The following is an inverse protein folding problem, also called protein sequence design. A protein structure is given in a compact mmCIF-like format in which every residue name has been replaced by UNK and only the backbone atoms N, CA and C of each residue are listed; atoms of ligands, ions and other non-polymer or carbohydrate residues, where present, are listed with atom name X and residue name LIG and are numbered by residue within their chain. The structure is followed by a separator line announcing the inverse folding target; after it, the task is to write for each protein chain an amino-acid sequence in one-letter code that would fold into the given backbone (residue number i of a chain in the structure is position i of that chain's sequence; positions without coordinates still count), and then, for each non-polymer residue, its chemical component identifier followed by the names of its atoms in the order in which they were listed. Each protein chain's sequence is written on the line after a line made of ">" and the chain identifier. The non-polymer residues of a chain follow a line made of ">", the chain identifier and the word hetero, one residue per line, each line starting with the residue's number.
data_IF_972222420828
#
_entry.id   IF_972222420828
#
_cell.length_a   1.000
_cell.length_b   1.000
_cell.length_c   1.000
_cell.angle_alpha   90.00
_cell.angle_beta   90.00
_cell.angle_gamma   90.00
#
_symmetry.space_group_name_H-M   'P 1'
#
loop_
_entity.id
_entity.type
_entity.pdbx_description
1 polymer ?
#
# COMPACT_ATOMS: atom_id res chain seq x y z
N UNK A 1 -23.04 -16.53 -13.49
CA UNK A 1 -23.34 -16.05 -14.09
C UNK A 1 -22.48 -15.23 -15.37
N UNK A 2 -21.87 -14.46 -14.71
CA UNK A 2 -20.89 -13.63 -15.64
C UNK A 2 -19.12 -14.50 -15.98
N UNK A 3 -18.65 -14.92 -15.31
CA UNK A 3 -17.49 -15.74 -14.97
C UNK A 3 -17.89 -16.87 -16.03
N UNK A 4 -18.60 -17.39 -16.74
CA UNK A 4 -18.41 -18.39 -17.89
C UNK A 4 -18.81 -18.25 -18.98
N UNK A 5 -19.76 -16.28 -18.90
CA UNK A 5 -19.67 -16.26 -21.06
C UNK A 5 -18.37 -15.82 -21.45
N UNK A 6 -17.24 -15.56 -19.88
CA UNK A 6 -15.79 -14.89 -20.11
C UNK A 6 -15.13 -15.78 -20.81
N UNK A 7 -15.48 -17.17 -20.25
CA UNK A 7 -14.56 -18.21 -20.70
C UNK A 7 -14.83 -18.45 -22.40
N UNK A 8 -15.82 -17.91 -22.99
CA UNK A 8 -15.96 -18.57 -24.72
C UNK A 8 -15.57 -17.52 -25.59
N UNK A 9 -14.76 -16.54 -25.45
CA UNK A 9 -14.66 -15.30 -25.85
C UNK A 9 -13.78 -15.87 -27.42
N UNK A 10 -13.92 -15.64 -28.37
CA UNK A 10 -13.29 -16.00 -29.49
C UNK A 10 -12.15 -15.10 -29.95
N UNK A 11 -11.29 -15.66 -30.18
CA UNK A 11 -10.03 -14.94 -30.29
C UNK A 11 -9.84 -13.61 -31.20
N UNK A 12 -10.79 -13.83 -32.64
CA UNK A 12 -10.85 -12.47 -33.38
C UNK A 12 -11.84 -11.72 -32.74
N UNK A 13 -13.01 -11.55 -32.00
CA UNK A 13 -13.82 -10.96 -30.54
C UNK A 13 -12.86 -10.35 -30.18
N UNK A 14 -12.06 -10.87 -29.45
CA UNK A 14 -11.27 -10.43 -28.43
C UNK A 14 -9.89 -9.44 -29.21
N UNK A 15 -10.03 -9.54 -30.02
CA UNK A 15 -8.49 -8.66 -31.33
C UNK A 15 -9.79 -7.56 -31.70
N UNK A 16 -10.83 -7.75 -31.37
CA UNK A 16 -11.71 -6.63 -32.05
C UNK A 16 -11.91 -6.12 -31.24
N UNK A 17 -12.23 -6.43 -29.78
CA UNK A 17 -12.50 -5.47 -28.54
C UNK A 17 -11.15 -4.76 -27.99
N UNK A 18 -10.37 -5.55 -28.01
CA UNK A 18 -8.34 -4.57 -27.74
C UNK A 18 -7.90 -3.79 -28.70
N UNK A 19 -8.63 -3.73 -30.14
CA UNK A 19 -8.40 -2.72 -30.95
C UNK A 19 -9.33 -1.24 -30.47
N UNK A 20 -10.67 -1.72 -30.51
CA UNK A 20 -11.50 -0.45 -29.55
C UNK A 20 -10.73 -0.31 -28.23
N UNK A 21 -10.85 -0.55 -27.72
CA UNK A 21 -10.14 -0.32 -26.35
C UNK A 21 -8.76 0.54 -26.37
N UNK A 22 -7.97 0.43 -27.61
CA UNK A 22 -6.80 0.81 -28.04
C UNK A 22 -7.16 2.26 -28.56
N UNK A 23 -8.11 2.09 -29.45
CA UNK A 23 -8.74 3.54 -30.08
C UNK A 23 -8.94 4.75 -28.58
N UNK A 24 -9.81 3.86 -27.94
CA UNK A 24 -10.23 4.78 -26.76
C UNK A 24 -9.31 5.53 -25.99
N UNK A 25 -8.03 4.84 -25.68
CA UNK A 25 -6.75 5.06 -24.97
C UNK A 25 -6.28 6.16 -26.07
N UNK A 26 -5.90 5.70 -27.20
CA UNK A 26 -4.99 6.63 -27.85
C UNK A 26 -5.57 7.94 -28.23
N UNK A 27 -7.07 8.35 -28.11
CA UNK A 27 -7.70 9.54 -28.35
C UNK A 27 -8.18 9.83 -26.72
N UNK A 28 -7.42 9.17 -25.97
CA UNK A 28 -7.45 9.90 -24.62
C UNK A 28 -8.70 10.28 -24.45
N UNK A 29 -10.04 9.43 -24.48
CA UNK A 29 -10.90 9.35 -24.26
C UNK A 29 -11.71 8.80 -22.84
N UNK A 30 -11.86 9.37 -21.81
CA UNK A 30 -11.86 8.18 -20.51
C UNK A 30 -13.27 8.70 -20.07
N UNK A 31 -14.34 8.44 -21.31
CA UNK A 31 -15.55 8.55 -20.94
C UNK A 31 -16.11 7.52 -19.69
N UNK A 32 -17.42 7.09 -19.66
CA UNK A 32 -17.91 6.00 -18.94
C UNK A 32 -17.60 4.37 -20.24
N UNK A 33 -17.85 4.91 -20.89
CA UNK A 33 -17.56 3.84 -22.17
C UNK A 33 -16.18 2.61 -22.28
N UNK A 34 -15.22 4.06 -21.97
CA UNK A 34 -14.12 3.55 -21.75
C UNK A 34 -13.33 2.41 -20.21
N UNK A 35 -14.02 3.03 -19.38
CA UNK A 35 -14.14 2.92 -18.00
C UNK A 35 -14.88 1.50 -17.90
N UNK A 36 -15.92 0.87 -18.03
CA UNK A 36 -16.58 -0.06 -18.79
C UNK A 36 -16.37 -1.47 -19.60
N UNK A 37 -15.54 -0.55 -20.63
CA UNK A 37 -14.61 -1.85 -21.27
C UNK A 37 -13.35 -2.05 -20.99
N UNK A 38 -12.48 -1.44 -19.87
CA UNK A 38 -11.68 -1.48 -18.81
C UNK A 38 -12.39 -2.42 -18.10
N UNK A 39 -13.23 -2.34 -17.09
CA UNK A 39 -13.41 -3.06 -17.01
C UNK A 39 -13.44 -4.36 -16.99
N UNK A 40 -14.07 -4.77 -18.02
CA UNK A 40 -14.39 -5.72 -18.54
C UNK A 40 -13.25 -6.51 -19.34
N UNK A 41 -12.53 -6.00 -19.72
CA UNK A 41 -10.90 -6.05 -20.07
C UNK A 41 -10.13 -7.02 -18.97
N UNK A 42 -10.47 -6.17 -17.58
CA UNK A 42 -9.69 -6.70 -16.29
C UNK A 42 -10.51 -8.00 -16.38
N UNK A 43 -11.70 -8.29 -16.19
CA UNK A 43 -12.86 -9.77 -16.02
C UNK A 43 -12.35 -10.34 -16.69
N UNK A 44 -12.15 -10.39 -18.34
CA UNK A 44 -11.66 -11.31 -18.89
C UNK A 44 -10.20 -12.06 -18.94
N UNK A 45 -8.81 -10.75 -18.55
CA UNK A 45 -7.94 -10.82 -18.48
C UNK A 45 -7.39 -11.77 -17.02
N UNK A 46 -8.09 -11.31 -16.18
CA UNK A 46 -8.10 -12.66 -14.76
C UNK A 46 -8.38 -13.81 -14.61
N UNK A 47 -9.43 -13.99 -15.39
CA UNK A 47 -10.39 -15.67 -15.64
C UNK A 47 -9.19 -15.83 -16.91
N UNK A 48 -9.01 -15.53 -17.61
CA UNK A 48 -7.96 -16.52 -18.55
C UNK A 48 -6.23 -16.32 -18.87
N UNK A 49 -5.70 -15.87 -17.01
CA UNK A 49 -4.94 -15.07 -16.81
C UNK A 49 -3.23 -15.97 -17.27
N UNK A 50 -3.84 -17.66 -18.18
CA UNK A 50 -2.41 -18.26 -18.60
C UNK A 50 -3.05 -18.51 -20.58
N UNK A 51 -3.98 -17.69 -20.49
CA UNK A 51 -4.23 -18.24 -22.56
C UNK A 51 -4.36 -17.64 -23.56
N UNK A 52 -4.77 -16.13 -22.60
CA UNK A 52 -4.92 -14.75 -23.72
C UNK A 52 -3.61 -13.52 -23.60
N UNK A 53 -2.88 -13.54 -24.19
CA UNK A 53 -1.79 -12.78 -24.47
C UNK A 53 -2.55 -11.67 -25.00
N UNK A 54 -2.36 -10.29 -24.19
CA UNK A 54 -2.78 -9.03 -24.21
C UNK A 54 -1.35 -8.69 -25.70
N UNK A 55 -1.97 -8.17 -26.13
CA UNK A 55 -1.30 -7.30 -27.53
C UNK A 55 0.06 -6.20 -26.80
N UNK A 56 1.36 -6.34 -27.62
CA UNK A 56 2.53 -5.75 -26.71
C UNK A 56 1.63 -4.18 -26.95
N UNK A 57 1.37 -3.42 -28.16
CA UNK A 57 0.98 -2.15 -28.78
C UNK A 57 -0.43 -1.66 -27.15
N UNK A 58 -1.18 -2.51 -27.21
CA UNK A 58 -2.30 -1.89 -25.96
C UNK A 58 -1.36 -2.27 -24.47
N UNK A 59 -0.65 -2.89 -24.42
CA UNK A 59 0.11 -2.99 -23.22
C UNK A 59 1.11 -1.42 -23.08
N UNK A 60 1.76 -1.23 -24.09
CA UNK A 60 2.52 0.45 -24.36
C UNK A 60 1.32 1.67 -23.67
N UNK A 61 -0.02 1.10 -24.54
CA UNK A 61 -0.70 2.52 -24.32
C UNK A 61 -1.15 2.44 -22.62
N UNK A 62 -1.75 1.36 -22.44
CA UNK A 62 -1.98 1.12 -21.02
C UNK A 62 -0.59 1.71 -19.72
N UNK A 63 0.27 1.42 -20.42
CA UNK A 63 1.48 1.43 -19.13
C UNK A 63 1.74 3.52 -19.92
N UNK A 64 1.42 4.31 -20.61
CA UNK A 64 1.79 5.32 -20.75
C UNK A 64 0.47 6.38 -20.55
N UNK A 65 -0.63 5.67 -20.59
CA UNK A 65 -1.93 6.14 -19.72
C UNK A 65 -1.90 5.93 -18.54
N UNK A 66 -1.23 4.90 -17.70
CA UNK A 66 -0.90 4.71 -16.08
C UNK A 66 -0.54 6.50 -15.77
N UNK A 67 0.74 6.83 -16.55
CA UNK A 67 1.97 7.36 -16.22
C UNK A 67 1.30 8.85 -16.78
N UNK A 68 0.18 8.72 -17.26
CA UNK A 68 -0.10 10.55 -18.00
C UNK A 68 -0.81 11.38 -16.71
N UNK A 69 -0.34 12.60 -16.28
CA UNK A 69 -0.63 13.25 -15.16
C UNK A 69 -2.09 13.45 -15.38
N UNK A 70 -2.83 13.98 -16.51
CA UNK A 70 -4.42 14.35 -17.02
C UNK A 70 -5.11 13.13 -16.52
N UNK A 71 -4.60 11.69 -16.76
CA UNK A 71 -5.53 10.58 -16.77
C UNK A 71 -6.18 10.31 -15.19
N UNK A 72 -7.68 9.87 -15.14
CA UNK A 72 -8.61 9.89 -14.18
C UNK A 72 -8.17 8.56 -12.97
N UNK A 73 -8.35 9.18 -11.99
CA UNK A 73 -7.61 7.86 -10.65
C UNK A 73 -8.28 6.52 -11.29
N UNK A 74 -9.74 6.56 -11.29
CA UNK A 74 -10.09 5.18 -11.94
C UNK A 74 -9.56 4.49 -13.07
N UNK A 75 -9.45 5.06 -14.38
CA UNK A 75 -8.57 4.90 -15.37
C UNK A 75 -7.01 4.10 -15.01
N UNK A 76 -6.25 5.19 -13.83
CA UNK A 76 -5.04 4.73 -13.55
C UNK A 76 -5.22 3.08 -12.89
N UNK A 77 -5.78 2.88 -11.39
CA UNK A 77 -6.60 1.79 -11.28
C UNK A 77 -6.39 0.74 -11.99
N UNK A 78 -7.61 0.76 -13.28
CA UNK A 78 -8.06 -0.27 -13.83
C UNK A 78 -6.44 -0.49 -14.98
N UNK A 79 -5.76 0.05 -15.23
CA UNK A 79 -4.86 0.03 -16.29
C UNK A 79 -3.62 -1.31 -15.12
N UNK A 80 -3.47 -0.45 -14.45
CA UNK A 80 -2.39 -1.17 -13.07
C UNK A 80 -3.19 -2.85 -12.69
N UNK A 81 -4.40 -2.76 -12.79
CA UNK A 81 -5.27 -3.67 -12.37
C UNK A 81 -4.91 -5.09 -13.69
N UNK A 82 -4.70 -4.72 -14.67
CA UNK A 82 -4.78 -5.19 -15.70
C UNK A 82 -4.15 -5.67 -16.06
N UNK A 83 -2.59 -4.83 -16.19
CA UNK A 83 -1.04 -4.83 -16.53
C UNK A 83 -0.42 -6.09 -15.42
N UNK A 84 -1.17 -5.70 -13.76
CA UNK A 84 -0.68 -6.83 -13.02
C UNK A 84 -1.12 -8.24 -13.50
N UNK A 85 -2.32 -8.58 -14.21
CA UNK A 85 -2.82 -10.17 -14.50
C UNK A 85 -2.13 -10.64 -15.61
N UNK A 86 -1.09 -9.79 -16.44
CA UNK A 86 0.16 -10.18 -17.32
C UNK A 86 1.01 -11.30 -17.02
N UNK A 87 1.43 -12.62 -17.28
CA UNK A 87 2.18 -13.25 -17.56
C UNK A 87 3.40 -12.31 -17.91
N UNK A 88 4.61 -13.01 -16.92
CA UNK A 88 5.89 -12.26 -16.57
C UNK A 88 6.41 -11.38 -18.02
N UNK A 89 7.03 -10.18 -17.67
CA UNK A 89 7.74 -10.01 -19.05
C UNK A 89 8.95 -9.25 -18.49
N UNK A 90 9.72 -9.42 -19.27
CA UNK A 90 11.28 -9.51 -18.94
C UNK A 90 11.44 -7.71 -19.10
N UNK A 91 10.89 -7.41 -20.36
CA UNK A 91 10.82 -6.18 -20.56
C UNK A 91 10.27 -4.91 -20.06
N UNK A 92 10.06 -5.18 -18.68
CA UNK A 92 8.87 -3.88 -18.25
C UNK A 92 9.99 -2.51 -17.69
N UNK A 93 10.49 -2.01 -18.64
CA UNK A 93 11.01 -0.44 -18.44
C UNK A 93 10.35 0.46 -17.65
N UNK A 94 9.41 0.68 -16.27
CA UNK A 94 8.99 0.94 -15.58
C UNK A 94 10.38 2.55 -14.86
N UNK A 95 9.85 3.88 -15.39
CA UNK A 95 10.29 4.74 -14.86
C UNK A 95 10.17 5.15 -13.70
N UNK A 96 9.87 4.11 -12.36
CA UNK A 96 9.16 4.54 -10.90
C UNK A 96 10.37 5.41 -10.39
N UNK A 97 11.64 5.45 -10.57
CA UNK A 97 12.46 6.51 -10.25
C UNK A 97 11.92 7.38 -10.20
N UNK A 98 11.06 8.26 -11.39
CA UNK A 98 10.46 9.54 -11.41
C UNK A 98 9.12 9.88 -10.91
N UNK A 99 8.91 8.50 -10.11
CA UNK A 99 7.68 8.97 -9.35
C UNK A 99 7.73 9.57 -8.38
N UNK A 100 6.89 10.81 -8.30
CA UNK A 100 6.66 11.74 -6.86
C UNK A 100 5.22 11.54 -6.24
N UNK A 101 4.51 11.36 -7.12
CA UNK A 101 2.79 10.77 -6.56
C UNK A 101 2.72 9.06 -6.08
N UNK A 102 3.21 9.20 -4.18
CA UNK A 102 2.61 7.92 -3.09
C UNK A 102 2.02 6.54 -4.09
N UNK A 103 0.37 7.43 -4.94
CA UNK A 103 -0.30 6.13 -5.09
C UNK A 103 0.15 5.66 -6.49
N UNK A 104 0.86 6.78 -7.47
CA UNK A 104 1.53 5.96 -8.88
C UNK A 104 2.53 4.63 -8.56
N UNK A 105 3.32 5.07 -7.61
CA UNK A 105 4.06 4.03 -7.40
C UNK A 105 3.58 3.39 -6.26
N UNK A 106 2.71 3.39 -6.06
CA UNK A 106 1.75 1.83 -5.42
C UNK A 106 1.24 1.42 -6.24
N UNK A 107 0.88 1.71 -7.11
CA UNK A 107 0.51 1.07 -8.80
C UNK A 107 1.28 0.44 -8.93
N UNK A 108 2.57 1.37 -9.45
CA UNK A 108 3.68 0.67 -10.24
C UNK A 108 4.12 -0.21 -9.68
N UNK A 109 4.23 -0.28 -8.15
CA UNK A 109 4.86 -1.61 -7.48
C UNK A 109 3.99 -2.72 -7.43
N UNK A 110 2.64 -2.67 -7.30
CA UNK A 110 1.88 -3.95 -7.38
C UNK A 110 1.93 -4.61 -9.23
N UNK A 111 2.16 -3.56 -10.17
CA UNK A 111 2.37 -4.62 -11.20
C UNK A 111 3.80 -5.58 -10.97
N UNK A 112 4.85 -4.83 -10.67
CA UNK A 112 6.06 -4.88 -10.42
C UNK A 112 6.13 -6.53 -9.57
N UNK A 113 5.65 -5.90 -8.60
CA UNK A 113 5.73 -7.63 -7.50
C UNK A 113 4.66 -8.76 -8.45
N UNK A 114 4.01 -8.30 -9.07
CA UNK A 114 2.55 -9.49 -10.05
C UNK A 114 3.55 -10.56 -11.13
N UNK A 115 4.99 -9.36 -11.87
CA UNK A 115 5.18 -9.49 -12.99
C UNK A 115 6.54 -10.01 -13.17
N UNK A 116 7.32 -9.37 -12.10
CA UNK A 116 8.78 -9.69 -11.53
C UNK A 116 9.14 -9.70 -9.99
N UNK A 117 9.19 -11.07 -9.85
CA UNK A 117 9.56 -11.26 -8.19
C UNK A 117 11.41 -11.17 -8.11
N UNK A 118 11.54 -10.13 -9.04
CA UNK A 118 13.13 -10.22 -8.97
C UNK A 118 13.76 -9.08 -7.41
N UNK A 119 13.97 -9.78 -6.46
CA UNK A 119 14.50 -9.31 -5.49
C UNK A 119 15.30 -7.68 -5.50
N UNK A 120 16.07 -7.41 -6.42
CA UNK A 120 16.81 -6.17 -7.09
C UNK A 120 16.06 -5.06 -7.37
N UNK A 121 14.81 -5.23 -7.89
CA UNK A 121 13.78 -4.23 -7.99
C UNK A 121 12.82 -3.55 -6.45
N UNK A 122 12.73 -5.16 -6.10
CA UNK A 122 12.68 -4.44 -4.47
C UNK A 122 13.07 -3.95 -3.50
N UNK A 123 14.73 -4.02 -3.97
CA UNK A 123 15.63 -3.29 -3.26
C UNK A 123 15.52 -1.66 -3.53
N UNK A 124 15.69 -1.67 -4.73
CA UNK A 124 15.86 -0.06 -5.94
C UNK A 124 14.42 0.03 -5.23
N UNK A 125 12.99 -0.27 -5.28
CA UNK A 125 12.10 0.30 -4.87
C UNK A 125 11.91 0.77 -4.15
N UNK A 126 12.68 0.00 -2.90
CA UNK A 126 12.76 0.34 -0.99
C UNK A 126 13.43 1.53 -1.01
N UNK A 127 14.38 1.73 -1.82
CA UNK A 127 15.66 2.57 -1.84
C UNK A 127 14.94 3.89 -1.46
N UNK A 128 13.80 4.12 -3.15
CA UNK A 128 13.64 5.43 -3.53
C UNK A 128 12.39 5.37 -2.62
N UNK A 129 11.75 4.70 -1.71
CA UNK A 129 10.84 4.77 -0.72
C UNK A 129 11.03 5.41 0.62
N UNK A 130 12.62 4.90 0.74
CA UNK A 130 13.17 5.71 1.99
C UNK A 130 13.69 6.86 1.52
N UNK A 131 13.85 7.37 0.04
CA UNK A 131 14.46 8.89 0.29
C UNK A 131 12.90 9.79 0.14
N UNK A 132 11.84 9.16 -0.39
CA UNK A 132 10.41 9.79 -0.36
C UNK A 132 10.18 10.41 1.28
N UNK A 133 10.10 9.22 2.07
CA UNK A 133 10.38 9.02 3.62
C UNK A 133 10.99 9.93 4.12
N UNK A 134 12.10 10.51 3.97
CA UNK A 134 13.03 11.32 4.22
C UNK A 134 13.04 12.85 4.23
N UNK A 135 11.82 13.24 3.39
CA UNK A 135 11.30 14.08 2.96
C UNK A 135 9.93 14.69 3.67
N UNK A 136 9.64 15.66 3.71
CA UNK A 136 7.95 16.62 3.93
C UNK A 136 7.57 15.56 2.44
N UNK A 137 6.36 14.93 3.22
CA UNK A 137 5.44 14.59 2.31
C UNK A 137 4.37 16.20 1.67
N UNK A 138 4.32 16.23 0.79
CA UNK A 138 2.94 17.53 0.17
C UNK A 138 1.73 17.01 0.80
N UNK A 139 0.86 17.81 1.44
CA UNK A 139 -0.09 17.74 1.94
C UNK A 139 -1.49 17.18 1.32
N UNK A 140 -0.89 17.04 -0.20
CA UNK A 140 -1.96 16.47 -0.83
C UNK A 140 -1.41 14.57 -0.75
N UNK A 141 -0.54 14.28 -0.22
CA UNK A 141 -0.25 13.20 -0.06
C UNK A 141 -0.03 12.34 0.99
N UNK A 142 0.04 10.99 0.84
CA UNK A 142 0.00 10.25 1.85
C UNK A 142 1.01 9.16 2.11
N UNK A 143 1.40 8.72 2.95
CA UNK A 143 2.38 7.83 3.06
C UNK A 143 2.08 6.31 3.10
N UNK A 144 0.62 6.12 3.55
CA UNK A 144 -0.27 4.89 3.33
C UNK A 144 0.08 4.45 1.91
N UNK A 145 0.02 4.82 0.70
CA UNK A 145 0.22 3.61 -0.03
C UNK A 145 2.14 2.87 -0.34
N UNK A 146 2.68 3.65 0.46
CA UNK A 146 4.37 2.83 0.55
C UNK A 146 4.70 2.13 0.84
N UNK A 147 3.70 1.64 2.59
CA UNK A 147 3.54 0.81 3.53
C UNK A 147 3.77 -0.56 3.03
N UNK A 148 3.29 -0.88 2.31
CA UNK A 148 3.20 -2.33 1.84
C UNK A 148 4.40 -2.71 1.00
N UNK A 149 5.02 -1.36 0.24
CA UNK A 149 6.39 -1.39 -0.95
C UNK A 149 6.94 -1.62 0.45
N UNK A 150 7.22 -1.20 1.76
CA UNK A 150 7.63 -1.20 2.97
C UNK A 150 7.91 -3.19 3.62
N UNK A 151 6.79 -3.10 3.44
CA UNK A 151 6.55 -4.34 4.04
C UNK A 151 7.27 -5.61 3.27
N UNK A 152 7.06 -5.49 1.81
CA UNK A 152 7.27 -5.84 1.26
C UNK A 152 9.06 -6.22 0.81
N UNK A 153 9.95 -4.86 1.02
CA UNK A 153 11.17 -4.69 1.46
C UNK A 153 12.00 -5.59 2.78
N UNK A 154 10.76 -5.47 3.54
CA UNK A 154 11.48 -5.85 4.66
C UNK A 154 11.38 -7.44 4.75
N UNK A 155 10.35 -7.77 4.13
CA UNK A 155 10.06 -9.33 4.06
C UNK A 155 10.75 -9.81 3.03
N UNK A 156 11.54 -9.57 1.65
CA UNK A 156 11.86 -10.22 0.80
C UNK A 156 13.79 -9.17 0.84
N UNK A 157 13.74 -8.41 1.42
CA UNK A 157 14.89 -7.90 1.19
C UNK A 157 15.71 -7.22 2.02
N UNK A 158 15.52 -7.58 4.02
CA UNK A 158 15.87 -6.72 4.69
C UNK A 158 17.49 -5.83 4.81
N UNK A 159 17.84 -6.83 3.92
CA UNK A 159 19.51 -6.34 4.21
C UNK A 159 20.11 -4.91 3.42
N UNK A 160 18.77 -4.70 2.41
CA UNK A 160 19.18 -3.79 1.46
C UNK A 160 18.80 -2.13 2.07
N UNK A 161 18.13 -1.61 3.31
CA UNK A 161 18.51 -0.82 4.28
C UNK A 161 19.62 -0.18 4.99
N UNK A 162 20.59 0.29 5.04
CA UNK A 162 21.58 0.80 5.78
C UNK A 162 20.94 1.13 7.31
N UNK A 163 22.24 1.86 8.05
CA UNK A 163 21.73 2.10 9.63
C UNK A 163 20.93 2.99 9.83
N UNK A 164 21.16 4.11 8.71
CA UNK A 164 20.43 5.50 8.79
C UNK A 164 19.20 5.17 8.59
N UNK A 165 18.75 4.42 7.25
CA UNK A 165 17.65 4.32 6.41
C UNK A 165 16.47 3.62 7.96
N UNK A 166 17.49 2.64 8.55
CA UNK A 166 16.48 1.86 9.63
C UNK A 166 15.86 2.30 10.75
N UNK A 167 17.18 3.49 11.34
CA UNK A 167 16.82 4.13 12.25
C UNK A 167 15.93 5.40 12.10
N UNK A 168 15.56 5.97 10.45
CA UNK A 168 14.44 6.91 10.06
C UNK A 168 12.89 6.25 9.97
N UNK A 169 13.66 4.97 9.54
CA UNK A 169 12.05 4.15 9.45
C UNK A 169 11.57 3.96 10.85
N UNK A 170 12.57 3.52 11.39
CA UNK A 170 11.97 3.07 12.94
C UNK A 170 11.51 4.52 13.66
N UNK A 171 12.39 5.91 13.27
CA UNK A 171 11.55 6.76 13.96
C UNK A 171 10.28 7.37 13.19
N UNK A 172 10.24 6.68 12.29
CA UNK A 172 8.91 6.95 11.45
C UNK A 172 7.22 6.86 11.82
N UNK A 173 8.25 5.19 12.33
CA UNK A 173 6.75 3.92 12.97
C UNK A 173 6.47 3.71 14.15
N UNK A 174 7.05 4.68 14.79
CA UNK A 174 7.15 4.89 16.38
C UNK A 174 6.27 6.35 16.32
N UNK A 175 6.40 7.54 15.45
CA UNK A 175 5.53 8.43 15.28
C UNK A 175 3.99 7.82 15.05
N UNK A 176 4.03 7.19 13.57
CA UNK A 176 2.52 6.73 13.31
C UNK A 176 1.76 5.62 14.22
N UNK A 177 2.92 4.76 15.32
CA UNK A 177 1.76 3.97 16.70
C UNK A 177 1.63 4.87 17.64
N UNK A 178 2.36 5.85 18.32
CA UNK A 178 2.13 6.96 18.95
C UNK A 178 0.79 8.18 18.56
N UNK A 179 1.27 8.28 17.51
CA UNK A 179 0.12 9.52 17.48
C UNK A 179 -1.51 9.78 16.60
N UNK A 180 -1.39 7.97 16.70
CA UNK A 180 -3.40 7.81 15.93
C UNK A 180 -3.85 8.32 16.81
N UNK A 181 -5.37 8.54 15.95
CA UNK A 181 -6.07 9.17 16.62
C UNK A 181 -7.17 8.69 16.84
N UNK A 182 -7.85 8.81 18.18
CA UNK A 182 -9.16 8.32 18.72
C UNK A 182 -10.43 8.73 18.22
N UNK A 183 -10.52 9.65 17.21
CA UNK A 183 -11.95 9.78 16.77
C UNK A 183 -11.57 9.36 15.39
N UNK A 184 -13.10 8.46 14.99
CA UNK A 184 -13.20 8.46 13.55
C UNK A 184 -13.16 9.57 12.68
N UNK A 185 -12.85 8.81 11.23
CA UNK A 185 -12.92 9.83 10.68
C UNK A 185 -14.62 10.68 10.05
N UNK A 186 -14.59 11.33 9.56
CA UNK A 186 -15.96 12.30 8.52
C UNK A 186 -16.55 10.83 8.26
N UNK A 187 -17.64 10.52 8.05
CA UNK A 187 -18.62 9.52 7.07
C UNK A 187 -18.62 10.35 5.61
N UNK A 188 -18.17 9.55 4.78
CA UNK A 188 -18.54 10.59 3.28
C UNK A 188 -20.00 10.33 3.60
N UNK A 189 -20.27 11.60 2.89
CA UNK A 189 -21.41 12.61 3.39
C UNK A 189 -22.54 11.41 2.19
N UNK A 190 -23.39 10.70 2.59
CA UNK A 190 -24.57 10.22 1.72
C UNK A 190 -25.37 10.78 1.18
N UNK A 191 -25.33 11.34 -0.12
CA UNK A 191 -26.50 12.43 -0.37
C UNK A 191 -27.78 11.98 -0.55
N UNK A 192 -28.35 12.24 0.91
CA UNK A 192 -29.66 12.27 1.46
C UNK A 192 -29.62 13.90 1.97
N UNK A 193 -30.86 14.29 1.36
CA UNK A 193 -31.55 15.81 1.95
C UNK A 193 -31.83 15.80 4.01
N UNK A 194 -31.73 14.51 4.23
CA UNK A 194 -31.22 15.05 6.10
C UNK A 194 -29.96 14.62 6.63
N UNK A 195 -29.28 15.31 6.16
CA UNK A 195 -27.61 15.46 6.81
C UNK A 195 -28.32 15.75 8.33
N UNK A 196 -27.85 15.13 9.35
CA UNK A 196 -28.34 16.14 10.78
C UNK A 196 -26.47 17.02 10.76
N UNK A 197 -26.89 18.30 10.80
CA UNK A 197 -25.72 19.44 10.77
C UNK A 197 -24.79 19.09 12.00
N UNK A 198 -23.59 19.05 11.62
CA UNK A 198 -22.60 18.77 12.55
C UNK A 198 -21.94 17.67 13.36
N UNK A 199 -22.65 16.18 13.34
CA UNK A 199 -22.19 15.08 13.98
C UNK A 199 -20.32 15.22 14.24
N UNK A 200 -20.09 15.22 15.26
CA UNK A 200 -18.61 15.35 15.52
C UNK A 200 -18.10 13.62 15.09
N UNK A 201 -17.16 13.86 14.57
CA UNK A 201 -16.51 12.17 14.77
C UNK A 201 -17.22 11.51 16.06
N UNK A 202 -17.27 10.61 15.83
CA UNK A 202 -17.42 9.23 16.29
C UNK A 202 -16.34 8.87 17.35
N UNK A 203 -15.85 8.70 18.67
CA UNK A 203 -14.95 7.72 19.13
C UNK A 203 -14.72 6.38 18.33
N UNK A 204 -13.36 6.48 18.37
CA UNK A 204 -12.98 5.09 18.17
C UNK A 204 -13.34 3.93 19.54
N UNK A 205 -14.39 2.33 19.26
CA UNK A 205 -14.53 2.06 20.45
C UNK A 205 -13.27 0.89 20.38
N UNK A 206 -13.01 -0.45 21.62
CA UNK A 206 -12.55 -1.36 21.14
C UNK A 206 -13.73 -2.66 21.34
N UNK A 207 -12.87 -3.74 21.06
CA UNK A 207 -14.03 -4.78 20.64
C UNK A 207 -15.33 -4.86 21.39
N UNK A 208 -14.90 -4.48 23.06
CA UNK A 208 -16.00 -4.40 23.69
C UNK A 208 -17.24 -3.94 23.95
N UNK A 209 -17.08 -2.21 22.33
CA UNK A 209 -17.82 -1.22 22.79
C UNK A 209 -17.07 -0.28 23.59
N UNK A 210 -16.45 -0.35 24.01
CA UNK A 210 -15.59 0.82 25.50
C UNK A 210 -15.07 1.83 24.37
N UNK A 211 -15.02 3.16 25.19
CA UNK A 211 -14.24 4.37 23.95
C UNK A 211 -12.64 3.80 24.14
N UNK A 212 -12.30 3.86 22.88
CA UNK A 212 -10.62 3.15 23.17
C UNK A 212 -9.84 4.66 23.95
N UNK A 213 -8.78 4.21 25.17
CA UNK A 213 -8.39 5.36 25.90
C UNK A 213 -7.08 5.71 25.23
N UNK A 214 -6.32 4.41 24.70
CA UNK A 214 -5.02 4.41 23.93
C UNK A 214 -4.47 3.48 22.51
N UNK A 215 -3.33 3.53 22.45
CA UNK A 215 -2.94 3.40 21.21
C UNK A 215 -4.19 2.41 20.48
N UNK A 216 -4.23 3.20 19.28
CA UNK A 216 -5.12 3.11 17.95
C UNK A 216 -4.84 1.29 17.17
N UNK A 217 -5.09 0.16 17.98
CA UNK A 217 -4.56 -1.34 17.31
C UNK A 217 -5.67 -2.04 16.67
N UNK A 218 -5.58 -3.46 16.43
CA UNK A 218 -6.33 -4.55 15.83
C UNK A 218 -7.63 -4.72 16.69
N UNK A 219 -7.46 -4.29 18.08
CA UNK A 219 -8.52 -3.92 19.02
C UNK A 219 -9.22 -2.92 18.75
N UNK A 220 -8.82 -1.93 18.27
CA UNK A 220 -9.61 -0.93 18.36
C UNK A 220 -10.55 -1.33 17.18
N UNK A 221 -12.15 -0.69 16.92
CA UNK A 221 -13.24 -0.56 15.72
C UNK A 221 -13.56 0.64 15.59
N UNK A 222 -13.50 0.86 14.19
CA UNK A 222 -14.52 2.18 13.97
C UNK A 222 -14.97 1.79 12.36
N UNK A 223 -15.55 2.99 12.02
CA UNK A 223 -16.77 2.54 10.91
C UNK A 223 -15.55 3.47 9.46
N UNK A 224 -14.94 4.31 10.09
CA UNK A 224 -13.92 5.42 9.35
C UNK A 224 -12.93 5.83 9.63
N UNK A 225 -11.82 5.33 9.31
CA UNK A 225 -10.40 5.52 9.38
C UNK A 225 -10.09 6.74 9.04
N UNK A 226 -9.17 7.57 9.67
CA UNK A 226 -8.43 8.69 9.30
C UNK A 226 -7.15 8.04 9.07
N UNK A 227 -6.45 9.03 7.77
CA UNK A 227 -4.77 8.40 7.64
C UNK A 227 -3.72 7.75 8.52
N UNK A 228 -3.91 8.54 9.48
CA UNK A 228 -3.00 7.94 10.99
C UNK A 228 -3.56 7.13 11.74
N UNK A 229 -4.53 6.36 11.45
CA UNK A 229 -5.57 5.07 11.97
C UNK A 229 -4.92 4.03 11.41
N UNK A 230 -4.85 4.63 9.49
CA UNK A 230 -4.07 3.64 8.39
C UNK A 230 -3.00 3.24 8.89
N UNK A 231 -2.33 4.42 8.89
CA UNK A 231 -0.68 4.27 9.07
C UNK A 231 -0.24 3.72 10.33
N UNK A 232 -0.77 3.59 11.63
CA UNK A 232 -0.63 2.46 12.83
C UNK A 232 -0.82 1.30 12.69
N UNK A 233 -2.12 1.05 11.74
CA UNK A 233 -2.62 -0.22 11.54
C UNK A 233 -1.91 -1.03 10.34
N UNK A 234 -1.34 -0.46 9.53
CA UNK A 234 -0.01 -0.65 8.70
C UNK A 234 1.19 -0.97 8.84
N UNK A 235 1.67 -0.10 10.18
CA UNK A 235 2.96 -0.05 11.11
C UNK A 235 2.65 -1.23 11.74
N UNK A 236 1.89 -0.93 12.62
CA UNK A 236 1.38 -2.74 13.38
C UNK A 236 1.66 -3.80 13.20
N UNK A 237 1.05 -4.23 11.09
CA UNK A 237 1.14 -5.05 10.94
C UNK A 237 2.85 -5.30 10.54
N UNK A 238 3.57 -5.02 10.17
CA UNK A 238 4.70 -5.01 10.06
C UNK A 238 5.80 -5.27 11.29
N UNK A 239 5.58 -5.01 12.41
CA UNK A 239 6.32 -5.03 13.74
C UNK A 239 7.32 -6.27 13.63
N UNK A 240 6.47 -7.08 13.71
CA UNK A 240 6.48 -8.52 13.84
C UNK A 240 8.19 -8.76 12.78
N UNK A 241 8.16 -8.80 11.59
CA UNK A 241 9.25 -9.03 11.12
C UNK A 241 9.70 -7.69 10.94
N UNK A 242 10.26 -5.90 11.40
CA UNK A 242 10.84 -5.10 11.75
C UNK A 242 11.71 -5.21 12.71
N UNK A 243 10.74 -6.11 13.97
CA UNK A 243 12.00 -6.34 14.69
C UNK A 243 12.82 -7.95 14.73
N UNK A 244 12.23 -8.79 13.57
CA UNK A 244 13.00 -9.82 13.37
C UNK A 244 14.39 -9.99 12.85
N UNK A 245 14.07 -8.41 11.71
CA UNK A 245 15.19 -8.32 10.72
C UNK A 245 16.18 -7.08 11.11
N UNK A 246 15.78 -6.58 12.29
CA UNK A 246 16.56 -5.53 12.54
C UNK A 246 16.53 -5.16 14.45
N UNK A 247 16.44 -6.40 14.98
CA UNK A 247 16.85 -6.69 16.37
C UNK A 247 17.91 -6.52 16.46
N UNK A 248 18.38 -5.51 17.13
CA UNK A 248 20.39 -5.49 17.57
C UNK A 248 20.63 -6.25 18.25
N UNK A 249 21.75 -6.88 17.56
CA UNK A 249 22.75 -7.63 17.63
C UNK A 249 23.46 -7.31 18.58
N UNK A 250 22.92 -6.16 19.64
CA UNK A 250 23.95 -5.79 20.53
C UNK A 250 24.04 -7.01 21.70
N UNK A 251 23.85 -7.95 21.12
CA UNK A 251 23.90 -9.46 22.27
C UNK A 251 25.04 -10.16 22.09
N UNK A 252 25.45 -10.19 20.78
CA UNK A 252 26.47 -11.52 20.10
C UNK A 252 28.08 -10.63 20.14
N UNK A 253 28.32 -9.30 21.27
CA UNK A 253 30.05 -8.83 21.07
C UNK A 253 30.05 -9.03 22.38
N UNK A 254 29.43 -9.75 22.76
CA UNK A 254 29.83 -9.99 24.35
C UNK A 254 30.84 -10.88 24.97
N UNK A 255 32.20 -10.58 23.79
CA UNK A 255 33.55 -10.98 24.27
C UNK A 255 34.21 -9.69 24.17
N UNK A 256 34.48 -9.29 25.04
CA UNK A 256 35.24 -8.18 25.35
C UNK A 256 35.01 -7.97 26.73
N UNK A 257 35.91 -8.77 27.98
CA UNK A 257 36.02 -8.52 28.87
C UNK A 257 36.56 -6.82 29.20
N UNK A 258 35.78 -5.97 29.94
CA UNK A 258 36.10 -5.43 31.18
C UNK A 258 35.13 -4.65 32.29
N UNK A 259 35.63 -4.82 33.38
CA UNK A 259 35.22 -4.65 34.33
C UNK A 259 34.75 -3.10 34.57
N UNK A 260 33.34 -3.07 34.78
CA UNK A 260 32.80 -2.16 35.74
C UNK A 260 31.79 -2.79 36.74
N UNK A 261 31.29 -2.74 38.00
CA UNK A 261 30.50 -2.75 38.70
C UNK A 261 29.55 -1.44 38.60
N UNK A 262 28.71 -1.62 38.56
CA UNK A 262 27.73 -0.53 39.56
C UNK A 262 26.57 -0.43 39.50
N UNK A 263 25.56 -0.98 40.52
CA UNK A 263 24.48 -1.22 41.00
C UNK A 263 23.09 0.03 40.53
N UNK A 264 22.23 -0.68 40.52
CA UNK A 264 21.00 -0.30 39.66
C UNK A 264 19.76 -0.88 39.80
N UNK A 265 19.57 -1.27 40.74
CA UNK A 265 18.44 -2.51 41.05
C UNK A 265 17.03 -0.95 41.34
N UNK A 266 16.38 -1.28 40.58
CA UNK A 266 15.15 -1.04 39.68
C UNK A 266 13.89 -1.89 40.76
N UNK A 267 13.62 -1.84 41.51
CA UNK A 267 12.45 -2.49 41.86
C UNK A 267 11.09 -1.91 41.39
N UNK A 268 10.54 -3.03 40.60
CA UNK A 268 9.38 -2.50 40.02
C UNK A 268 8.30 -2.65 41.45
N UNK A 269 7.76 -1.28 41.66
CA UNK A 269 6.67 -1.37 42.27
C UNK A 269 5.16 -1.43 41.73
N UNK A 270 4.66 -2.71 42.04
CA UNK A 270 3.27 -2.71 41.49
C UNK A 270 2.37 -2.49 42.63
N UNK A 271 1.51 -1.22 42.61
CA UNK A 271 0.67 -0.93 43.51
C UNK A 271 -0.74 -1.30 43.00
N UNK A 272 -1.13 -2.69 43.66
CA UNK A 272 -2.54 -3.49 43.89
C UNK A 272 -3.43 -2.44 44.72
N UNK A 273 -4.37 -1.69 43.80
CA UNK A 273 -5.69 -0.96 44.59
C UNK A 273 -6.44 -2.20 44.30
N UNK A 274 -6.68 -2.64 46.10
CA UNK A 274 -7.86 -3.29 46.32
C UNK A 274 -8.92 -2.43 46.58
N UNK A 275 -10.13 -2.31 46.08
CA UNK A 275 -11.22 -1.63 47.06
C UNK A 275 -11.82 -3.07 47.68
N UNK A 276 -12.31 -2.57 49.33
CA UNK A 276 -13.32 -3.25 49.82
C UNK A 276 -14.44 -2.35 49.54
#
# INVERSE_FOLDING_TARGET
>A
QVLFLVREIQDDEFKKFTSRISSFLQNQDFGNETVDSLRRLFLIVSSTKYSQKLEDKLVQLLQTILYLPKSPKQIQILCSAILRERPFCNDLSLPWDKFRDTRLLSLAFSIIQSQCDQRTNVEEMGQHVVKILEGRLPEDQSARPLLPILSKVISSAPLSLNEDQINLISKRMVDWLRYASLQQGVAPATGGFFNPRGKQPAPITEVDGTVATDFFTVLSVGQNYTEDQWLNMQTFSMLRKWFLCYRSDTTSNSNSDDKSEVDGSLVSMVSVTSTS
#
